data_IF_248558997289
#
_entry.id   IF_248558997289
#
_cell.length_a   1.000
_cell.length_b   1.000
_cell.length_c   1.000
_cell.angle_alpha   90.00
_cell.angle_beta   90.00
_cell.angle_gamma   90.00
#
_symmetry.space_group_name_H-M   'P 1'
#
loop_
_entity.id
_entity.type
_entity.pdbx_description
1 polymer ?
#
# COMPACT_ATOMS: atom_id res chain seq x y z
N UNK A 1 3.08 21.69 -6.02
CA UNK A 1 4.41 21.25 -4.96
C UNK A 1 3.68 19.69 -5.07
N UNK A 2 4.28 18.72 -5.16
CA UNK A 2 4.57 17.31 -4.83
C UNK A 2 3.30 17.58 -3.38
N UNK A 3 2.72 16.51 -3.34
CA UNK A 3 1.78 16.43 -2.53
C UNK A 3 1.35 14.65 -2.06
N UNK A 4 1.27 14.03 -1.30
CA UNK A 4 0.78 12.61 -1.13
C UNK A 4 -0.62 12.57 -1.59
N UNK A 5 -0.60 11.76 -2.63
CA UNK A 5 -2.17 11.51 -2.77
C UNK A 5 -2.62 10.09 -3.10
N UNK A 6 -3.89 9.48 -2.38
CA UNK A 6 -4.57 8.28 -2.59
C UNK A 6 -5.37 8.42 -3.73
N UNK A 7 -5.70 7.47 -4.86
CA UNK A 7 -7.40 7.24 -5.39
C UNK A 7 -7.80 5.78 -5.61
N UNK A 8 -8.42 5.75 -5.95
CA UNK A 8 -9.06 4.26 -5.90
C UNK A 8 -9.90 3.60 -7.09
N UNK A 9 -9.62 2.49 -7.55
CA UNK A 9 -10.42 1.77 -9.04
C UNK A 9 -10.43 0.52 -8.18
N UNK A 10 -11.43 0.43 -8.88
CA UNK A 10 -11.98 -0.82 -8.30
C UNK A 10 -11.81 -2.24 -9.81
N UNK A 11 -11.09 -2.93 -9.72
CA UNK A 11 -11.11 -4.37 -10.62
C UNK A 11 -11.40 -5.31 -9.87
N UNK A 12 -12.79 -6.14 -10.67
CA UNK A 12 -13.17 -7.11 -9.73
C UNK A 12 -14.08 -6.95 -8.46
N UNK A 13 -13.41 -7.56 -7.62
CA UNK A 13 -13.33 -7.50 -6.24
C UNK A 13 -12.20 -6.68 -4.79
N UNK A 14 -11.03 -6.44 -5.95
CA UNK A 14 -9.67 -5.69 -5.39
C UNK A 14 -9.88 -4.43 -5.90
N UNK A 15 -9.65 -3.74 -4.55
CA UNK A 15 -9.64 -2.42 -4.70
C UNK A 15 -7.86 -1.82 -4.70
N UNK A 16 -7.68 -1.38 -5.98
CA UNK A 16 -6.05 -0.80 -5.86
C UNK A 16 -6.19 0.78 -5.72
N UNK A 17 -5.54 0.82 -4.62
CA UNK A 17 -4.80 2.58 -4.22
C UNK A 17 -3.92 2.77 -5.12
N UNK A 18 -3.95 3.98 -5.99
CA UNK A 18 -3.25 4.33 -6.44
C UNK A 18 -2.26 5.37 -5.64
N UNK A 19 -1.04 5.23 -5.33
CA UNK A 19 -0.43 6.18 -4.26
C UNK A 19 0.27 7.03 -5.47
N UNK A 20 0.81 8.38 -4.91
CA UNK A 20 1.05 9.32 -5.70
C UNK A 20 2.28 10.17 -4.75
N UNK A 21 3.54 10.53 -5.17
CA UNK A 21 4.06 11.58 -4.19
C UNK A 21 4.64 11.23 -3.57
N UNK A 22 5.28 12.11 -2.33
CA UNK A 22 6.09 11.90 -1.02
C UNK A 22 5.50 11.36 -0.11
N UNK A 23 5.64 10.47 0.36
CA UNK A 23 5.39 9.72 1.83
C UNK A 23 6.59 9.85 2.62
N UNK A 24 6.86 11.10 3.33
CA UNK A 24 7.74 11.60 4.20
C UNK A 24 7.41 11.75 4.98
N UNK A 25 7.90 11.99 6.37
CA UNK A 25 7.66 12.82 7.75
C UNK A 25 7.08 14.34 7.19
N UNK A 26 5.84 14.66 7.64
CA UNK A 26 5.22 15.96 7.28
C UNK A 26 4.80 15.96 6.18
N UNK A 27 5.02 15.34 5.36
CA UNK A 27 4.30 15.54 3.96
C UNK A 27 3.22 14.41 3.74
N UNK A 28 3.12 13.55 3.89
CA UNK A 28 1.78 11.99 4.03
C UNK A 28 1.32 12.17 5.02
N UNK A 29 1.22 12.95 6.05
CA UNK A 29 0.18 12.93 6.91
C UNK A 29 -1.16 12.15 6.84
N UNK A 30 -1.21 10.84 7.30
CA UNK A 30 -2.55 10.52 7.50
C UNK A 30 -3.00 10.19 5.95
N UNK A 31 -2.65 10.50 4.77
CA UNK A 31 -3.28 10.12 3.59
C UNK A 31 -3.08 8.65 3.34
N UNK A 32 -2.20 7.59 3.50
CA UNK A 32 -2.53 6.19 3.46
C UNK A 32 -3.43 5.99 4.46
N UNK A 33 -2.95 6.42 5.81
CA UNK A 33 -3.97 5.62 6.68
C UNK A 33 -5.80 6.00 6.18
N UNK A 34 -5.97 7.28 5.93
CA UNK A 34 -7.11 7.75 5.66
C UNK A 34 -7.79 6.84 4.70
N UNK A 35 -7.30 6.36 3.50
CA UNK A 35 -7.38 5.97 2.28
C UNK A 35 -7.43 4.24 2.66
N UNK A 36 -6.66 3.92 3.68
CA UNK A 36 -6.97 2.31 4.30
C UNK A 36 -8.31 2.40 5.00
N UNK A 37 -8.02 3.13 6.31
CA UNK A 37 -9.72 3.04 7.11
C UNK A 37 -10.94 3.05 5.92
N UNK A 38 -11.31 3.87 5.24
CA UNK A 38 -11.98 4.15 4.23
C UNK A 38 -12.16 2.84 4.00
N UNK A 39 -11.22 2.20 3.03
CA UNK A 39 -11.87 0.93 2.67
C UNK A 39 -12.52 -0.30 3.90
N UNK A 40 -11.44 -0.27 4.91
CA UNK A 40 -12.23 -1.17 6.06
C UNK A 40 -13.15 -1.00 6.25
N UNK A 41 -13.42 0.07 6.61
CA UNK A 41 -15.10 0.53 7.17
C UNK A 41 -16.07 0.04 6.33
N UNK A 42 -16.04 -0.04 5.01
CA UNK A 42 -16.77 -0.81 4.18
C UNK A 42 -16.42 -2.17 3.75
N UNK A 43 -15.51 -2.70 5.00
CA UNK A 43 -15.24 -4.30 4.96
C UNK A 43 -14.72 -4.30 3.49
N UNK A 44 -14.05 -3.39 2.64
CA UNK A 44 -13.11 -4.11 1.45
C UNK A 44 -11.39 -4.49 2.15
N UNK A 45 -11.45 -5.78 1.87
CA UNK A 45 -10.14 -6.47 2.49
C UNK A 45 -8.97 -7.30 1.42
N UNK A 46 -9.70 -6.74 -0.04
CA UNK A 46 -8.45 -7.16 -0.60
C UNK A 46 -8.21 -6.06 -1.69
N UNK A 47 -6.97 -5.20 -1.41
CA UNK A 47 -6.07 -4.02 -1.70
C UNK A 47 -4.99 -4.27 -2.20
N UNK A 48 -5.25 -3.61 -3.39
CA UNK A 48 -3.63 -3.39 -3.81
C UNK A 48 -3.37 -1.81 -3.68
N UNK A 49 -1.91 -1.86 -3.38
CA UNK A 49 -1.02 -0.31 -3.08
C UNK A 49 -0.18 -0.19 -4.23
N UNK A 50 -0.42 0.71 -5.00
CA UNK A 50 0.04 0.87 -6.24
C UNK A 50 1.35 2.05 -5.77
N UNK A 51 2.40 1.56 -5.88
CA UNK A 51 3.54 2.80 -5.57
C UNK A 51 4.24 3.48 -6.80
N UNK A 52 3.98 2.83 -7.96
CA UNK A 52 4.08 3.33 -9.22
C UNK A 52 4.92 5.08 -9.40
N UNK A 53 3.86 5.70 -8.68
CA UNK A 53 3.81 6.61 -8.61
C UNK A 53 4.43 7.94 -7.28
N UNK A 54 4.60 7.19 -6.43
CA UNK A 54 5.28 7.18 -5.35
C UNK A 54 7.01 7.57 -5.88
N UNK A 55 7.47 9.30 -5.50
CA UNK A 55 8.59 9.57 -5.91
C UNK A 55 9.75 9.41 -4.80
N UNK A 56 9.05 9.51 -3.45
CA UNK A 56 10.32 9.48 -2.77
C UNK A 56 9.04 8.59 -1.03
N UNK A 57 10.05 8.11 -0.12
CA UNK A 57 9.45 7.33 1.16
C UNK A 57 10.56 7.28 2.26
N UNK A 58 10.62 7.49 2.85
CA UNK A 58 11.26 7.47 4.29
C UNK A 58 10.62 6.88 5.47
N UNK A 59 11.25 6.47 6.60
CA UNK A 59 11.28 5.57 7.36
C UNK A 59 9.43 5.63 7.72
N UNK A 60 9.24 7.14 8.11
CA UNK A 60 7.89 7.51 8.58
C UNK A 60 6.95 7.34 7.21
N UNK A 61 6.80 7.03 6.14
CA UNK A 61 6.03 6.31 4.97
C UNK A 61 6.20 4.62 5.27
N UNK A 62 7.49 4.14 5.68
CA UNK A 62 7.06 2.98 5.80
C UNK A 62 6.41 2.34 6.87
N UNK A 63 6.23 2.97 8.25
CA UNK A 63 5.65 3.04 9.02
C UNK A 63 4.57 2.93 9.29
N UNK A 64 3.79 4.11 8.26
CA UNK A 64 2.51 4.10 7.47
C UNK A 64 2.21 2.72 7.00
N UNK A 65 2.78 2.32 6.11
CA UNK A 65 2.39 1.02 5.27
C UNK A 65 2.57 0.15 6.09
N UNK A 66 3.21 -0.48 7.62
CA UNK A 66 3.26 -1.45 8.30
C UNK A 66 1.71 -0.83 9.25
N UNK A 67 1.63 0.35 9.77
CA UNK A 67 -0.22 0.54 10.28
C UNK A 67 -1.36 -0.16 9.10
N UNK A 68 -1.19 0.40 8.00
CA UNK A 68 -2.01 -0.20 7.03
C UNK A 68 -2.54 -1.80 7.01
N UNK A 69 -1.23 -2.44 6.64
CA UNK A 69 -1.33 -3.62 6.99
C UNK A 69 -1.88 -4.27 8.21
N UNK A 70 -1.54 -3.73 9.47
CA UNK A 70 -2.35 -3.63 10.43
C UNK A 70 -4.13 -3.72 10.46
N UNK A 71 -4.15 -3.10 10.00
CA UNK A 71 -5.42 -2.23 10.06
C UNK A 71 -6.17 -3.18 8.98
N UNK A 72 -5.78 -3.60 7.45
CA UNK A 72 -6.37 -4.55 7.17
C UNK A 72 -6.49 -5.64 7.19
N UNK A 73 -5.53 -6.33 8.16
CA UNK A 73 -5.60 -7.89 8.48
C UNK A 73 -6.86 -7.94 9.71
N UNK A 74 -6.90 -6.58 10.37
CA UNK A 74 -8.09 -6.44 11.84
C UNK A 74 -9.25 -6.94 10.97
N UNK A 75 -9.89 -6.58 9.46
CA UNK A 75 -11.07 -7.03 8.83
C UNK A 75 -10.32 -8.50 8.20
N UNK A 76 -9.46 -9.33 8.71
CA UNK A 76 -8.76 -10.55 7.91
C UNK A 76 -8.82 -9.97 6.28
N UNK A 77 -8.31 -8.67 5.98
CA UNK A 77 -8.18 -8.84 4.48
C UNK A 77 -6.95 -8.79 4.32
N UNK A 78 -6.14 -8.65 2.88
CA UNK A 78 -5.31 -9.20 2.30
C UNK A 78 -4.72 -7.77 1.64
N UNK A 79 -3.54 -7.69 1.67
CA UNK A 79 -3.01 -6.31 0.83
C UNK A 79 -1.57 -7.07 -0.17
N UNK A 80 -1.61 -6.29 -1.00
CA UNK A 80 -0.34 -6.65 -2.17
C UNK A 80 0.81 -5.26 -2.20
N UNK A 81 1.48 -5.39 -3.04
CA UNK A 81 2.45 -4.18 -3.21
C UNK A 81 2.56 -3.99 -4.49
N UNK A 82 2.79 -3.13 -5.03
CA UNK A 82 2.66 -2.86 -6.48
C UNK A 82 3.59 -1.83 -7.24
N UNK A 83 4.27 -2.60 -7.79
CA UNK A 83 5.68 -1.61 -8.23
C UNK A 83 6.26 -0.89 -6.71
N UNK A 84 6.38 -1.28 -5.77
CA UNK A 84 7.01 -0.78 -4.49
C UNK A 84 8.63 -0.09 -4.77
N UNK A 85 9.56 1.26 -4.54
CA UNK A 85 10.74 1.76 -5.18
C UNK A 85 11.58 1.22 -3.98
N UNK A 86 12.68 0.66 -4.78
CA UNK A 86 13.65 -0.09 -3.94
C UNK A 86 13.95 0.48 -2.65
N UNK A 87 13.86 1.15 -2.54
CA UNK A 87 14.22 1.58 -0.98
C UNK A 87 12.62 0.79 -0.19
N UNK A 88 11.63 0.80 -0.28
CA UNK A 88 10.82 0.22 0.31
C UNK A 88 11.04 -1.59 0.44
N UNK A 89 11.31 -1.75 -1.03
CA UNK A 89 12.06 -3.56 -0.68
C UNK A 89 13.07 -3.50 0.29
N UNK A 90 13.86 -2.30 0.11
CA UNK A 90 15.17 -2.90 1.20
C UNK A 90 14.54 -2.97 2.45
N UNK A 91 13.98 -1.96 2.75
CA UNK A 91 13.66 -1.54 4.28
C UNK A 91 12.73 -2.63 4.81
N UNK A 92 12.25 -3.55 3.72
CA UNK A 92 11.40 -4.70 3.94
C UNK A 92 11.45 -5.61 4.40
N UNK A 93 12.85 -6.13 3.63
CA UNK A 93 13.64 -7.07 3.68
C UNK A 93 14.85 -6.58 4.83
N UNK A 94 15.34 -5.82 5.74
CA UNK A 94 15.76 -5.47 6.39
C UNK A 94 15.29 -5.70 7.96
N UNK A 95 13.77 -5.29 8.16
CA UNK A 95 12.75 -5.42 8.96
C UNK A 95 12.20 -6.78 8.81
N UNK A 96 12.29 -7.64 8.01
CA UNK A 96 11.96 -8.68 8.07
C UNK A 96 10.67 -8.73 7.77
N UNK A 97 10.03 -7.69 7.18
CA UNK A 97 8.39 -7.06 6.85
C UNK A 97 8.20 -8.05 5.30
N UNK A 98 9.43 -8.13 4.45
CA UNK A 98 9.16 -8.88 3.34
C UNK A 98 8.47 -10.60 3.41
N UNK A 99 8.39 -10.63 4.37
CA UNK A 99 7.89 -12.29 4.69
C UNK A 99 5.80 -12.04 4.72
N UNK A 100 5.48 -10.57 4.97
CA UNK A 100 4.11 -10.47 4.91
C UNK A 100 3.85 -9.26 4.03
N UNK A 101 4.54 -8.89 3.44
CA UNK A 101 3.69 -7.84 2.07
C UNK A 101 4.31 -8.77 0.82
N UNK A 102 3.36 -9.53 0.01
CA UNK A 102 3.89 -9.69 -1.17
C UNK A 102 3.79 -8.55 -2.20
N UNK A 103 4.56 -8.70 -3.16
CA UNK A 103 5.58 -7.08 -4.37
C UNK A 103 4.89 -8.07 -5.46
N UNK A 104 4.55 -7.14 -5.98
CA UNK A 104 4.62 -7.40 -7.77
C UNK A 104 4.74 -6.42 -8.29
N UNK A 105 5.44 -7.13 -9.69
CA UNK A 105 6.06 -5.78 -10.93
C UNK A 105 4.99 -5.45 -11.51
N UNK A 106 3.69 -6.19 -11.83
CA UNK A 106 2.66 -5.98 -12.83
C UNK A 106 1.15 -6.49 -11.87
N UNK A 107 0.36 -5.41 -12.64
CA UNK A 107 -0.83 -5.76 -12.28
C UNK A 107 -1.97 -6.74 -12.05
N UNK A 108 -1.48 -7.22 -13.26
CA UNK A 108 -2.16 -8.22 -13.66
C UNK A 108 -1.96 -9.55 -12.89
N UNK A 109 -0.51 -9.66 -12.42
CA UNK A 109 0.01 -10.80 -11.42
C UNK A 109 -0.57 -10.66 -10.09
N UNK A 110 -0.60 -9.06 -9.29
CA UNK A 110 -1.11 -8.21 -8.16
C UNK A 110 -2.76 -8.91 -7.87
N UNK A 111 -2.90 -8.78 -8.62
CA UNK A 111 -4.56 -8.99 -9.08
C UNK A 111 -4.66 -10.70 -9.10
N UNK A 112 -4.18 -11.31 -9.92
CA UNK A 112 -4.54 -12.81 -9.75
C UNK A 112 -3.92 -13.86 -8.23
N UNK A 113 -3.08 -12.87 -7.41
CA UNK A 113 -2.82 -13.42 -6.38
C UNK A 113 -3.67 -13.44 -5.25
N UNK A 114 -5.25 -12.56 -5.90
CA UNK A 114 -6.17 -12.71 -4.69
C UNK A 114 -7.09 -13.76 -4.63
N UNK A 115 -6.80 -14.49 -5.92
CA UNK A 115 -7.79 -16.04 -6.15
C UNK A 115 -6.87 -17.09 -6.04
N UNK A 116 -5.99 -16.61 -4.96
CA UNK A 116 -5.50 -18.23 -4.89
C UNK A 116 -5.95 -18.55 -3.14
#
# INVERSE_FOLDING_TARGET
>A
MPSSKATFRDVGAVTIVDLSGMFMLGESSGVLRKAILELTGKRQGKIVLNFREVTAIDSAGVGELVAAYAEIRRIAGRVRLLNPPKKVCDMLELTQLSKVFQVYADEQSALRSFDQ
#
